data_IF_708024792936
#
_entry.id   IF_708024792936
#
_cell.length_a   1.000
_cell.length_b   1.000
_cell.length_c   1.000
_cell.angle_alpha   90.00
_cell.angle_beta   90.00
_cell.angle_gamma   90.00
#
_symmetry.space_group_name_H-M   'P 1'
#
loop_
_entity.id
_entity.type
_entity.pdbx_description
1 polymer ?
#
# COMPACT_ATOMS: atom_id res chain seq x y z
N UNK A 1 -10.07 -1.23 -19.62
CA UNK A 1 -9.25 -2.16 -19.27
C UNK A 1 -7.68 -1.54 -18.20
N UNK A 2 -7.13 -0.48 -19.04
CA UNK A 2 -5.78 -0.19 -18.33
C UNK A 2 -6.25 0.94 -16.84
N UNK A 3 -7.37 2.01 -17.07
CA UNK A 3 -7.56 2.18 -15.65
C UNK A 3 -7.75 1.83 -14.84
N UNK A 4 -8.96 0.71 -14.72
CA UNK A 4 -8.72 -0.12 -13.98
C UNK A 4 -7.51 -0.82 -13.02
N UNK A 5 -6.43 -1.67 -14.31
CA UNK A 5 -5.71 -2.12 -13.59
C UNK A 5 -4.70 -0.98 -12.60
N UNK A 6 -4.73 0.05 -13.11
CA UNK A 6 -3.60 1.37 -12.88
C UNK A 6 -4.88 1.70 -11.07
N UNK A 7 -5.83 2.01 -11.31
CA UNK A 7 -6.30 2.21 -9.95
C UNK A 7 -6.43 1.05 -8.66
N UNK A 8 -6.39 -0.52 -9.68
CA UNK A 8 -5.99 -1.92 -8.53
C UNK A 8 -4.31 -1.63 -7.66
N UNK A 9 -3.81 -0.94 -8.89
CA UNK A 9 -2.51 -0.44 -8.19
C UNK A 9 -1.95 0.17 -6.92
N UNK A 10 -3.11 1.68 -6.83
CA UNK A 10 -3.04 2.03 -6.24
C UNK A 10 -3.42 1.36 -4.46
N UNK A 11 -4.52 0.46 -4.41
CA UNK A 11 -4.70 -0.34 -3.27
C UNK A 11 -3.93 -1.55 -2.92
N UNK A 12 -3.06 -1.69 -3.56
CA UNK A 12 -1.58 -2.45 -3.19
C UNK A 12 -0.50 -1.79 -2.20
N UNK A 13 -0.78 -0.62 -2.59
CA UNK A 13 0.14 0.57 -1.41
C UNK A 13 -0.74 0.86 -0.33
N UNK A 14 -2.42 0.63 0.16
CA UNK A 14 -2.25 1.03 1.19
C UNK A 14 -3.19 -0.52 2.56
N UNK A 15 -3.00 -1.90 1.59
CA UNK A 15 -3.12 -2.97 1.97
C UNK A 15 -2.13 -3.36 2.72
N UNK A 16 -1.94 -4.04 3.53
CA UNK A 16 -0.48 -4.22 4.23
C UNK A 16 -0.35 -5.71 3.63
N UNK A 17 0.54 -6.24 3.31
CA UNK A 17 2.11 -5.37 3.59
C UNK A 17 2.45 -4.08 2.85
N UNK A 18 2.75 -2.55 3.17
CA UNK A 18 3.11 -1.23 2.68
C UNK A 18 4.13 -1.18 2.94
N UNK A 19 5.26 -0.69 2.29
CA UNK A 19 6.46 -0.39 1.80
C UNK A 19 5.80 1.22 2.66
N UNK A 20 4.76 2.11 2.57
CA UNK A 20 5.23 3.34 2.47
C UNK A 20 4.28 3.23 4.24
N UNK A 21 3.46 2.78 4.39
CA UNK A 21 2.91 2.59 5.79
C UNK A 21 4.10 2.27 6.93
N UNK A 22 5.06 1.15 6.40
CA UNK A 22 6.34 1.24 7.18
C UNK A 22 7.50 2.36 7.13
N UNK A 23 7.54 3.15 6.28
CA UNK A 23 8.64 4.54 6.28
C UNK A 23 7.20 5.07 6.95
N UNK A 24 6.13 5.54 7.13
CA UNK A 24 5.47 6.28 7.95
C UNK A 24 5.19 6.26 9.56
N UNK A 25 5.34 4.77 9.64
CA UNK A 25 5.34 3.98 11.07
C UNK A 25 7.04 4.60 11.41
N UNK A 26 7.65 4.77 10.54
CA UNK A 26 9.22 4.62 11.37
C UNK A 26 9.15 6.82 11.45
N UNK A 27 8.76 7.34 10.83
CA UNK A 27 8.90 8.83 10.66
C UNK A 27 7.95 9.39 11.79
N UNK A 28 6.69 8.41 11.70
CA UNK A 28 6.05 9.28 13.44
C UNK A 28 6.49 8.23 14.43
N UNK A 29 7.00 6.98 14.43
CA UNK A 29 7.64 6.48 16.05
C UNK A 29 6.80 5.45 16.25
N UNK A 30 5.90 5.18 15.11
CA UNK A 30 4.26 4.50 15.77
C UNK A 30 4.82 3.08 15.59
N UNK A 31 3.98 2.15 16.16
CA UNK A 31 4.60 0.52 15.22
C UNK A 31 3.74 0.09 14.33
N UNK A 32 4.29 -0.73 13.68
CA UNK A 32 4.35 -1.44 12.26
C UNK A 32 2.81 -2.15 12.28
N UNK A 33 2.98 -2.79 13.54
CA UNK A 33 1.77 -3.79 13.62
C UNK A 33 0.62 -2.65 13.63
N UNK A 34 0.19 -2.04 14.36
CA UNK A 34 -0.88 -1.23 15.00
C UNK A 34 -1.27 0.18 13.62
N UNK A 35 -0.32 -0.03 12.64
CA UNK A 35 -1.04 0.90 11.40
C UNK A 35 -1.68 0.22 10.23
N UNK A 36 -0.56 -1.54 10.79
CA UNK A 36 -1.03 -2.29 9.40
C UNK A 36 -2.85 -2.77 9.79
N UNK A 37 -2.48 -3.45 11.57
CA UNK A 37 -3.92 -3.30 11.71
C UNK A 37 -5.40 -2.19 11.18
N UNK A 38 -4.66 -1.29 11.73
CA UNK A 38 -5.35 0.47 11.43
C UNK A 38 -5.72 0.10 9.73
N UNK A 39 -5.19 0.25 8.71
CA UNK A 39 -4.99 0.10 7.40
C UNK A 39 -6.07 -0.83 6.72
N UNK A 40 -6.02 -2.05 7.70
CA UNK A 40 -7.40 -3.44 6.99
C UNK A 40 -8.84 -2.86 6.58
N UNK A 41 -8.98 -1.83 7.74
CA UNK A 41 -10.51 -1.75 7.10
C UNK A 41 -10.72 -0.57 6.48
N UNK A 42 -9.55 0.52 6.38
CA UNK A 42 -9.96 1.68 5.15
C UNK A 42 -9.83 0.83 3.68
N UNK A 43 -8.41 -0.24 3.64
CA UNK A 43 -8.64 -1.03 2.64
C UNK A 43 -9.52 -2.13 2.20
N UNK A 44 -10.18 -2.44 3.36
CA UNK A 44 -11.25 -3.15 2.49
C UNK A 44 -12.24 -2.43 1.95
N UNK A 45 -12.71 -1.40 2.71
CA UNK A 45 -13.73 -0.13 2.32
C UNK A 45 -12.96 0.19 1.14
N UNK A 46 -12.34 0.50 0.54
CA UNK A 46 -11.48 0.86 -0.83
C UNK A 46 -11.77 -0.44 -1.84
N UNK A 47 -11.53 -1.11 -1.50
CA UNK A 47 -11.39 -2.27 -2.38
C UNK A 47 -13.20 -2.47 -2.79
N UNK A 48 -14.32 -2.76 -1.53
CA UNK A 48 -15.29 -2.79 -2.19
C UNK A 48 -16.27 -1.39 -2.81
N UNK A 49 -15.64 -0.17 -2.73
CA UNK A 49 -15.90 0.81 -3.31
C UNK A 49 -15.50 0.49 -4.64
N UNK A 50 -14.22 0.66 -5.09
CA UNK A 50 -13.86 -0.35 -6.94
C UNK A 50 -14.40 -1.19 -7.07
N UNK A 51 -14.66 -1.90 -6.32
CA UNK A 51 -15.90 -3.17 -7.32
C UNK A 51 -16.83 -2.59 -7.08
N UNK A 52 -17.79 -1.48 -6.20
CA UNK A 52 -18.81 -1.01 -6.90
C UNK A 52 -18.68 0.01 -8.10
N UNK A 53 -17.58 1.14 -8.05
CA UNK A 53 -17.19 1.63 -8.89
C UNK A 53 -17.18 1.69 -10.36
N UNK A 54 -16.56 0.09 -10.58
CA UNK A 54 -16.27 -0.51 -11.93
C UNK A 54 -17.99 -1.18 -12.55
N UNK A 55 -18.46 -1.96 -11.77
CA UNK A 55 -19.79 -2.17 -11.47
C UNK A 55 -20.74 -1.19 -12.03
N UNK A 56 -21.13 -0.04 -11.48
CA UNK A 56 -22.09 0.95 -11.87
C UNK A 56 -21.18 1.32 -13.30
N UNK A 57 -19.82 1.67 -13.34
CA UNK A 57 -19.14 2.40 -14.38
C UNK A 57 -19.84 1.24 -16.19
N UNK A 58 -19.73 -0.33 -15.84
CA UNK A 58 -19.70 -0.88 -16.54
C UNK A 58 -21.23 -0.86 -16.89
N UNK A 59 -22.33 -0.61 -16.03
CA UNK A 59 -23.77 -0.78 -16.42
C UNK A 59 -23.83 0.54 -17.53
N UNK A 60 -23.55 1.71 -17.10
CA UNK A 60 -23.53 3.00 -17.53
C UNK A 60 -22.70 2.87 -19.02
N UNK A 61 -21.87 2.22 -19.40
CA UNK A 61 -21.12 1.85 -20.37
C UNK A 61 -20.80 0.63 -21.08
N UNK A 62 -21.49 0.37 -21.16
CA UNK A 62 -21.79 -1.44 -21.57
C UNK A 62 -20.80 -2.12 -22.15
N UNK A 63 -20.41 -1.27 -23.36
CA UNK A 63 -19.78 -1.58 -24.45
C UNK A 63 -18.11 -1.37 -24.08
N UNK A 64 -18.00 -0.81 -23.11
CA UNK A 64 -16.73 -1.22 -22.58
C UNK A 64 -15.83 -2.21 -21.98
N UNK A 65 -17.33 -2.67 -21.59
CA UNK A 65 -16.96 -4.14 -21.13
C UNK A 65 -16.16 -5.09 -22.06
N UNK A 66 -14.96 -5.32 -22.15
CA UNK A 66 -14.74 -6.21 -22.50
C UNK A 66 -15.50 -8.18 -22.20
N UNK A 67 -16.27 -8.45 -23.32
CA UNK A 67 -16.92 -9.68 -22.87
C UNK A 67 -15.86 -10.70 -23.16
N UNK A 68 -15.50 -11.02 -21.69
CA UNK A 68 -14.09 -12.18 -21.26
C UNK A 68 -14.80 -13.74 -21.66
N UNK A 69 -14.15 -14.27 -22.23
CA UNK A 69 -14.59 -15.93 -22.46
C UNK A 69 -14.98 -16.18 -21.24
N UNK A 70 -16.37 -17.61 -20.94
CA UNK A 70 -16.70 -17.99 -20.57
C UNK A 70 -16.04 -18.66 -19.87
N UNK A 71 -14.85 -18.77 -19.01
CA UNK A 71 -13.70 -19.36 -18.64
C UNK A 71 -14.18 -21.23 -17.66
N UNK A 72 -14.39 -22.28 -18.37
CA UNK A 72 -15.18 -23.26 -17.74
C UNK A 72 -14.63 -23.60 -16.29
N UNK A 73 -15.43 -24.19 -14.91
CA UNK A 73 -15.32 -24.16 -14.12
C UNK A 73 -13.60 -24.75 -13.58
N UNK A 74 -13.20 -26.18 -14.25
CA UNK A 74 -12.04 -26.42 -14.10
C UNK A 74 -10.58 -25.56 -14.64
N UNK A 75 -10.86 -25.25 -15.27
CA UNK A 75 -9.77 -23.87 -15.93
C UNK A 75 -9.74 -22.87 -14.22
N UNK A 76 -10.93 -22.23 -13.81
CA UNK A 76 -10.93 -21.55 -12.58
C UNK A 76 -10.24 -21.89 -11.49
N UNK A 77 -10.32 -23.10 -11.26
CA UNK A 77 -9.80 -23.99 -10.31
C UNK A 77 -8.52 -24.00 -10.38
N UNK A 78 -8.22 -24.36 -11.55
CA UNK A 78 -6.70 -25.03 -11.86
C UNK A 78 -5.70 -23.55 -11.71
N UNK A 79 -6.53 -22.42 -11.65
CA UNK A 79 -5.95 -20.94 -11.41
C UNK A 79 -5.67 -20.71 -10.00
N UNK A 80 -6.69 -21.04 -9.21
CA UNK A 80 -6.83 -20.78 -7.86
C UNK A 80 -5.56 -21.99 -7.14
N UNK A 81 -5.59 -23.15 -8.47
CA UNK A 81 -4.72 -23.87 -7.03
C UNK A 81 -2.87 -23.19 -7.47
N UNK A 82 -3.04 -22.56 -8.83
CA UNK A 82 -1.73 -21.55 -8.82
C UNK A 82 -1.00 -20.70 -8.36
N UNK A 83 -2.39 -20.12 -7.95
CA UNK A 83 -2.03 -18.83 -7.16
C UNK A 83 -2.42 -19.16 -5.16
N UNK A 84 -2.67 -20.41 -5.23
CA UNK A 84 -2.97 -20.53 -3.48
C UNK A 84 -1.24 -20.67 -2.57
N UNK A 85 0.00 -21.06 -3.56
CA UNK A 85 0.87 -21.07 -2.32
C UNK A 85 1.70 -19.58 -2.06
N UNK A 86 1.21 -18.11 -3.24
CA UNK A 86 1.58 -17.62 -2.93
C UNK A 86 0.48 -16.53 -1.76
N UNK A 87 -1.07 -16.59 -1.83
CA UNK A 87 -1.59 -16.82 -0.79
C UNK A 87 -1.25 -17.04 0.91
N UNK A 88 -0.70 -18.46 0.53
CA UNK A 88 -0.39 -19.03 2.10
C UNK A 88 0.93 -18.51 2.60
N UNK A 89 1.72 -18.07 1.77
CA UNK A 89 3.26 -17.24 2.19
C UNK A 89 2.61 -16.03 2.56
N UNK A 90 1.83 -15.28 1.78
CA UNK A 90 1.00 -14.37 2.38
C UNK A 90 0.28 -14.22 4.15
N UNK A 91 -0.28 -15.37 3.70
CA UNK A 91 -1.32 -15.28 5.13
C UNK A 91 -0.61 -16.15 6.55
N UNK A 92 0.86 -17.02 6.23
CA UNK A 92 1.58 -16.84 7.20
C UNK A 92 2.50 -15.33 7.89
N UNK A 93 2.79 -14.91 6.66
CA UNK A 93 3.61 -13.63 7.34
C UNK A 93 3.00 -12.57 7.73
N UNK A 94 1.26 -12.78 7.66
CA UNK A 94 0.04 -11.49 8.16
C UNK A 94 -0.06 -12.14 9.13
N UNK A 95 -0.57 -13.49 9.13
CA UNK A 95 -1.34 -14.14 10.40
C UNK A 95 0.18 -14.28 11.62
N UNK A 96 1.20 -14.99 11.00
CA UNK A 96 2.52 -14.71 12.17
C UNK A 96 2.67 -12.96 13.05
N UNK A 97 2.36 -12.01 12.16
CA UNK A 97 2.50 -10.78 12.48
C UNK A 97 1.57 -10.36 13.30
N UNK A 98 0.42 -10.18 13.02
CA UNK A 98 -1.48 -10.05 13.81
C UNK A 98 -1.07 -10.88 15.37
N UNK A 99 -0.87 -12.25 15.06
CA UNK A 99 -0.81 -12.66 16.06
C UNK A 99 0.39 -12.71 17.49
N UNK A 100 1.77 -11.99 16.69
CA UNK A 100 2.62 -11.52 17.41
C UNK A 100 3.44 -12.76 17.63
N UNK A 101 3.55 -13.67 17.01
CA UNK A 101 5.00 -14.53 16.36
C UNK A 101 5.80 -13.98 15.96
N UNK A 102 5.71 -12.36 14.65
CA UNK A 102 6.98 -12.39 14.47
C UNK A 102 6.58 -10.56 14.74
N UNK A 103 7.80 -9.96 14.80
CA UNK A 103 8.15 -8.33 14.83
C UNK A 103 7.84 -8.28 12.88
N UNK A 104 7.72 -6.97 12.73
CA UNK A 104 7.65 -6.53 11.26
C UNK A 104 8.72 -7.09 10.54
N UNK A 105 9.99 -6.53 11.29
CA UNK A 105 11.32 -7.22 10.41
C UNK A 105 11.73 -8.83 10.24
N UNK A 106 11.55 -9.30 11.32
CA UNK A 106 11.28 -10.79 11.35
C UNK A 106 10.18 -11.11 10.45
N UNK A 107 9.29 -11.03 10.43
CA UNK A 107 8.15 -11.13 9.33
C UNK A 107 8.67 -11.10 8.13
N UNK A 108 9.41 -10.44 7.46
CA UNK A 108 10.14 -9.78 6.57
C UNK A 108 11.36 -10.71 6.26
N UNK A 109 11.99 -11.19 7.41
CA UNK A 109 13.05 -12.29 6.84
C UNK A 109 12.24 -13.45 6.36
N UNK A 110 11.25 -13.86 7.43
CA UNK A 110 10.40 -15.07 7.02
C UNK A 110 9.75 -15.77 5.49
N UNK A 111 9.21 -13.87 5.20
CA UNK A 111 8.73 -14.02 3.92
C UNK A 111 9.94 -14.34 2.81
N UNK A 112 11.12 -13.85 2.88
CA UNK A 112 12.22 -13.72 2.14
C UNK A 112 12.63 -15.78 1.95
N UNK A 113 12.65 -16.11 3.02
CA UNK A 113 13.10 -17.41 3.06
C UNK A 113 11.92 -18.64 2.77
N UNK A 114 10.53 -17.81 2.79
CA UNK A 114 9.40 -18.86 2.74
C UNK A 114 9.53 -18.95 0.34
N UNK A 115 9.66 -17.33 0.38
CA UNK A 115 9.87 -17.16 -1.21
C UNK A 115 10.91 -18.29 -1.77
N UNK A 116 12.03 -18.13 -0.99
CA UNK A 116 13.24 -19.02 -1.80
C UNK A 116 12.83 -20.45 -1.32
N UNK A 117 12.31 -21.33 -0.78
CA UNK A 117 12.03 -22.58 -0.52
C UNK A 117 10.65 -22.59 -1.61
N UNK A 118 9.97 -21.74 -1.78
CA UNK A 118 8.91 -21.90 -2.98
C UNK A 118 9.61 -21.87 -4.44
N UNK A 119 10.54 -21.28 -4.63
CA UNK A 119 11.16 -20.82 -5.82
C UNK A 119 12.29 -22.39 -6.06
N UNK A 120 12.96 -22.48 -5.06
CA UNK A 120 13.98 -23.94 -5.35
C UNK A 120 12.84 -24.97 -5.51
N UNK A 121 12.11 -25.38 -4.51
CA UNK A 121 11.08 -26.41 -4.98
C UNK A 121 10.49 -26.25 -6.35
N UNK A 122 10.09 -25.30 -7.16
CA UNK A 122 9.62 -25.05 -8.18
C UNK A 122 10.83 -25.34 -9.19
N UNK A 123 12.08 -25.49 -9.12
CA UNK A 123 13.49 -25.88 -9.65
C UNK A 123 13.53 -24.49 -10.69
N UNK A 124 13.30 -23.56 -10.24
CA UNK A 124 13.08 -22.01 -10.89
C UNK A 124 14.45 -21.04 -10.59
N UNK A 125 15.05 -21.61 -9.10
CA UNK A 125 15.97 -20.90 -8.67
C UNK A 125 17.15 -20.33 -9.60
N UNK A 126 17.73 -19.68 -10.39
CA UNK A 126 18.93 -19.45 -10.89
C UNK A 126 19.31 -18.31 -10.03
N UNK A 127 21.01 -18.43 -10.34
CA UNK A 127 22.02 -17.71 -9.81
C UNK A 127 21.68 -16.42 -10.07
N UNK A 128 21.57 -16.09 -11.50
CA UNK A 128 21.12 -14.70 -12.65
C UNK A 128 19.79 -13.97 -12.02
N UNK A 129 18.82 -14.77 -11.30
CA UNK A 129 17.17 -14.31 -11.22
C UNK A 129 17.88 -13.82 -9.37
N UNK A 130 18.66 -14.44 -8.67
CA UNK A 130 19.01 -14.06 -7.21
C UNK A 130 19.86 -12.83 -7.38
N UNK A 131 20.81 -12.40 -8.55
CA UNK A 131 21.37 -11.06 -8.74
C UNK A 131 20.43 -9.88 -9.02
N UNK A 132 19.74 -10.40 -9.71
CA UNK A 132 19.17 -9.21 -10.80
C UNK A 132 17.95 -8.79 -9.62
N UNK A 133 17.41 -9.35 -8.80
CA UNK A 133 16.61 -9.58 -7.77
C UNK A 133 17.20 -8.53 -6.86
N UNK A 134 18.68 -9.13 -5.61
CA UNK A 134 19.46 -7.93 -4.76
C UNK A 134 19.56 -6.78 -5.77
N UNK A 135 20.01 -6.43 -6.94
CA UNK A 135 20.25 -5.32 -7.70
C UNK A 135 19.31 -4.88 -7.75
N UNK A 136 18.18 -5.01 -7.62
CA UNK A 136 16.42 -4.56 -7.87
C UNK A 136 15.90 -4.55 -6.69
N UNK A 137 16.34 -4.71 -5.51
CA UNK A 137 16.53 -4.38 -4.43
C UNK A 137 17.00 -3.29 -3.73
N UNK A 138 18.43 -3.33 -4.36
CA UNK A 138 19.36 -2.61 -4.12
C UNK A 138 18.83 -0.70 -4.42
N UNK A 139 18.35 -0.69 -5.86
CA UNK A 139 17.73 0.54 -6.06
C UNK A 139 16.39 0.36 -5.85
N UNK A 140 15.80 0.07 -5.62
CA UNK A 140 14.32 0.66 -4.98
C UNK A 140 14.60 1.36 -3.44
N UNK A 141 15.31 0.30 -2.64
CA UNK A 141 15.56 0.83 -1.48
C UNK A 141 16.33 1.98 -1.29
N UNK A 142 17.76 2.08 -1.98
CA UNK A 142 18.27 3.17 -2.49
C UNK A 142 17.46 4.50 -3.10
N UNK A 143 16.57 4.75 -3.55
CA UNK A 143 15.59 5.24 -3.98
C UNK A 143 14.65 5.66 -2.66
N UNK A 144 14.12 4.57 -2.01
CA UNK A 144 13.24 5.15 -0.45
C UNK A 144 14.15 6.20 0.20
N UNK A 145 15.28 5.68 0.73
CA UNK A 145 16.40 5.92 1.45
C UNK A 145 16.42 7.61 1.56
N UNK A 146 16.53 7.55 0.11
CA UNK A 146 16.54 9.21 -0.08
C UNK A 146 15.39 9.66 -0.12
N UNK A 147 14.35 9.26 -0.06
CA UNK A 147 13.18 9.81 -0.04
C UNK A 147 13.09 10.66 1.29
N UNK A 148 13.27 9.30 2.23
CA UNK A 148 13.30 9.28 3.94
C UNK A 148 13.96 10.28 4.70
N UNK A 149 15.46 10.50 3.89
CA UNK A 149 15.97 11.38 4.25
C UNK A 149 15.70 13.16 3.92
N UNK A 150 15.37 13.03 2.30
CA UNK A 150 14.82 14.14 2.17
C UNK A 150 13.49 14.90 3.20
N UNK A 151 12.42 13.51 3.89
CA UNK A 151 11.80 13.81 4.20
C UNK A 151 11.77 14.72 5.93
N UNK A 152 13.01 14.29 6.48
CA UNK A 152 13.59 14.24 6.91
C UNK A 152 13.93 15.11 7.86
N UNK A 153 14.90 16.04 6.96
CA UNK A 153 15.48 17.28 6.44
C UNK A 153 14.28 18.29 6.60
N UNK A 154 13.24 17.81 5.52
CA UNK A 154 12.25 19.15 5.67
C UNK A 154 11.11 18.91 6.65
N UNK A 155 11.37 17.56 7.85
CA UNK A 155 10.77 17.97 8.77
C UNK A 155 11.25 18.94 9.33
N UNK A 156 12.74 19.24 9.81
CA UNK A 156 13.43 19.69 11.03
C UNK A 156 13.29 20.91 10.28
N UNK A 157 13.72 21.55 8.54
CA UNK A 157 13.23 22.55 8.33
C UNK A 157 12.16 23.55 8.90
N UNK A 158 10.72 22.91 8.68
CA UNK A 158 9.26 23.28 9.17
C UNK A 158 9.16 23.57 10.81
N UNK A 159 10.03 22.11 11.28
CA UNK A 159 9.91 22.60 12.85
C UNK A 159 10.81 23.68 13.29
N UNK A 160 11.83 24.04 12.69
CA UNK A 160 13.05 25.11 13.15
C UNK A 160 12.53 26.51 12.85
N UNK A 161 11.61 26.30 11.52
CA UNK A 161 10.95 27.96 10.72
C UNK A 161 9.50 27.92 11.40
N UNK A 162 9.13 27.02 12.42
CA UNK A 162 7.30 27.10 12.84
C UNK A 162 6.46 27.43 11.64
N UNK A 163 6.95 26.94 10.42
CA UNK A 163 6.45 27.47 8.95
C UNK A 163 4.85 26.73 9.63
N UNK A 164 4.62 25.87 10.15
CA UNK A 164 3.20 25.56 10.82
C UNK A 164 2.53 25.83 11.59
N UNK A 165 3.07 26.96 12.01
CA UNK A 165 2.15 27.82 13.19
C UNK A 165 1.97 28.90 11.99
N UNK A 166 2.83 29.43 11.50
CA UNK A 166 2.47 30.86 10.73
C UNK A 166 1.28 30.35 9.86
N UNK A 167 1.43 28.96 9.16
CA UNK A 167 0.02 28.87 8.27
C UNK A 167 -1.09 28.48 9.11
N UNK A 168 -1.01 27.78 10.25
CA UNK A 168 -1.98 28.10 11.26
C UNK A 168 -2.83 29.47 11.50
N UNK A 169 -2.23 30.14 11.77
CA UNK A 169 -2.55 31.19 12.39
C UNK A 169 -3.03 32.19 10.99
N UNK A 170 -2.46 32.50 9.84
CA UNK A 170 -2.81 32.83 8.64
C UNK A 170 -4.04 31.94 8.04
N UNK A 171 -4.91 30.69 8.44
CA UNK A 171 -5.64 30.22 7.91
C UNK A 171 -6.90 30.66 9.04
N UNK A 172 -6.23 30.51 10.07
CA UNK A 172 -7.49 31.13 11.31
C UNK A 172 -7.64 32.45 11.11
N UNK A 173 -6.71 33.46 11.26
CA UNK A 173 -7.32 34.84 10.36
C UNK A 173 -8.04 35.03 9.46
N UNK A 174 -8.04 34.35 8.54
CA UNK A 174 -8.59 34.57 7.17
C UNK A 174 -10.09 33.91 7.26
N UNK A 175 -10.35 32.50 8.30
CA UNK A 175 -11.53 32.25 8.66
C UNK A 175 -12.61 33.35 9.33
N UNK A 176 -11.55 34.19 10.42
CA UNK A 176 -11.86 35.01 11.15
C UNK A 176 -12.92 36.14 10.96
N UNK A 177 -11.88 36.55 9.45
CA UNK A 177 -12.22 37.70 8.73
C UNK A 177 -13.38 37.62 7.86
N UNK A 178 -13.66 36.55 7.38
CA UNK A 178 -14.57 36.04 6.32
C UNK A 178 -15.79 36.51 7.55
N UNK A 179 -15.89 35.31 8.52
CA UNK A 179 -17.17 35.29 9.92
C UNK A 179 -17.53 36.74 10.45
N UNK A 180 -16.67 37.62 10.66
CA UNK A 180 -16.54 38.84 10.64
C UNK A 180 -17.54 40.00 9.77
N UNK A 181 -16.98 39.94 8.72
CA UNK A 181 -17.63 40.43 7.44
C UNK A 181 -19.21 39.84 7.08
N UNK A 182 -19.48 38.48 7.50
CA UNK A 182 -20.68 38.09 7.28
C UNK A 182 -21.76 38.39 8.50
N UNK A 183 -20.84 39.11 9.25
CA UNK A 183 -22.22 39.41 10.77
C UNK A 183 -22.15 40.42 11.08
N UNK A 184 -20.96 41.84 10.47
CA UNK A 184 -21.18 43.27 9.97
C UNK A 184 -21.61 44.16 9.07
N UNK A 185 -22.89 42.86 8.33
CA UNK A 185 -23.84 43.45 7.33
C UNK A 185 -25.64 43.48 7.56
N UNK A 186 -25.65 43.46 9.15
CA UNK A 186 -27.19 44.05 9.42
C UNK A 186 -27.08 45.05 10.87
#
# INVERSE_FOLDING_TARGET
>A
ISGSIASGGTLGIIIPPSVILVIYAYLTEQSVQKLFFAALIPGIIAVVLYMIAIRVYLLIFPKQGGYGEKMPLNERLAAIWKVFPIFLIFAIIMGGLYLGFFTATESAAVGVILVLIFIFLRRQLTMEMLKNSIWDTIKTVGALYLIVVGAAVFKDLITVTQLHRTCHLYTSDAADYSTSVYNGGR
#
